data_IF_242611976104
#
_entry.id   IF_242611976104
#
_cell.length_a   1.000
_cell.length_b   1.000
_cell.length_c   1.000
_cell.angle_alpha   90.00
_cell.angle_beta   90.00
_cell.angle_gamma   90.00
#
_symmetry.space_group_name_H-M   'P 1'
#
loop_
_entity.id
_entity.type
_entity.pdbx_description
1 polymer ?
#
# COMPACT_ATOMS: atom_id res chain seq x y z
N UNK A 1 -3.86 11.95 -4.05
CA UNK A 1 -3.51 13.50 -3.01
C UNK A 1 -2.10 13.02 -3.48
N UNK A 2 -1.62 14.51 -4.04
CA UNK A 2 0.03 14.79 -4.00
C UNK A 2 0.62 15.07 -2.99
N UNK A 3 2.01 14.34 -2.33
CA UNK A 3 2.80 14.69 -0.74
C UNK A 3 3.92 14.97 -1.18
N UNK A 4 4.57 15.79 -0.94
CA UNK A 4 5.93 16.58 -1.13
C UNK A 4 6.88 16.27 0.35
N UNK A 5 7.98 15.96 -0.14
CA UNK A 5 9.01 15.72 0.63
C UNK A 5 9.36 17.63 0.61
N UNK A 6 10.07 17.83 1.45
CA UNK A 6 11.33 18.84 1.09
C UNK A 6 12.51 18.61 2.50
N UNK A 7 13.41 19.39 2.11
CA UNK A 7 14.90 19.48 2.53
C UNK A 7 14.82 20.80 3.13
N UNK A 8 15.56 21.26 4.50
CA UNK A 8 16.23 22.34 5.07
C UNK A 8 17.72 22.71 4.37
N UNK A 9 17.95 24.56 4.89
CA UNK A 9 19.20 24.27 4.58
C UNK A 9 20.73 23.60 4.98
N UNK A 10 19.81 23.34 6.65
CA UNK A 10 20.81 22.48 7.48
C UNK A 10 20.75 21.01 7.32
N UNK A 11 19.82 20.77 6.53
CA UNK A 11 20.31 19.16 6.39
C UNK A 11 19.46 17.73 6.65
N UNK A 12 18.08 18.75 7.45
CA UNK A 12 16.76 18.11 7.81
C UNK A 12 15.53 17.38 6.64
N UNK A 13 15.28 16.71 6.63
CA UNK A 13 14.02 16.35 5.43
C UNK A 13 12.66 15.97 6.57
N UNK A 14 11.36 16.93 6.29
CA UNK A 14 10.51 16.30 6.62
C UNK A 14 9.51 15.80 5.31
N UNK A 15 9.41 14.43 5.84
CA UNK A 15 9.31 13.07 4.84
C UNK A 15 7.27 13.27 4.12
N UNK A 16 6.76 13.69 4.84
CA UNK A 16 5.21 13.81 5.00
C UNK A 16 4.60 12.31 5.25
N UNK A 17 3.51 12.29 4.78
CA UNK A 17 2.89 10.78 4.98
C UNK A 17 3.87 9.80 4.07
N UNK A 18 5.11 9.74 3.31
CA UNK A 18 5.59 8.87 2.66
C UNK A 18 5.62 7.56 3.25
N UNK A 19 6.19 7.59 4.66
CA UNK A 19 5.63 6.41 5.34
C UNK A 19 5.52 6.06 6.51
N UNK A 20 4.97 4.96 7.05
CA UNK A 20 4.07 4.66 8.76
C UNK A 20 5.22 4.20 9.75
N UNK A 21 5.14 4.17 10.79
CA UNK A 21 5.63 3.26 11.68
C UNK A 21 5.51 1.73 11.53
N UNK A 22 6.37 0.94 12.17
CA UNK A 22 6.09 -0.22 12.12
C UNK A 22 4.79 -0.69 13.51
N UNK A 23 4.78 0.24 14.19
CA UNK A 23 3.56 0.10 15.55
C UNK A 23 2.32 0.62 14.62
N UNK A 24 2.52 1.19 13.51
CA UNK A 24 1.11 1.57 12.99
C UNK A 24 0.72 0.47 11.93
N UNK A 25 1.70 0.17 11.12
CA UNK A 25 1.42 -1.04 10.19
C UNK A 25 1.42 -2.85 11.23
N UNK A 26 1.22 -3.05 12.11
CA UNK A 26 0.96 -3.63 12.87
C UNK A 26 -0.93 -3.29 12.96
N UNK A 27 -1.05 -2.60 13.56
CA UNK A 27 -2.11 -2.40 13.96
C UNK A 27 -3.19 -2.06 12.84
N UNK A 28 -2.41 -1.73 11.61
CA UNK A 28 -3.13 -1.11 10.25
C UNK A 28 -2.79 -1.46 9.10
N UNK A 29 -3.14 -3.02 8.89
CA UNK A 29 -2.02 -3.74 7.25
C UNK A 29 -2.36 -3.27 6.29
N UNK A 30 -3.78 -3.07 6.10
CA UNK A 30 -4.06 -2.41 5.14
C UNK A 30 -4.08 -0.66 5.16
N UNK A 31 -3.04 0.17 4.97
CA UNK A 31 -2.84 1.45 4.91
C UNK A 31 -3.60 2.43 3.65
N UNK A 32 -4.29 3.67 3.89
CA UNK A 32 -4.47 4.06 2.58
C UNK A 32 -3.78 4.42 1.57
N UNK A 33 -4.08 3.78 0.35
CA UNK A 33 -3.05 3.99 -0.50
C UNK A 33 -3.99 4.31 -1.98
N UNK A 34 -3.77 5.51 -2.16
CA UNK A 34 -4.25 5.77 -3.44
C UNK A 34 -3.78 4.84 -5.11
N UNK A 35 -2.53 4.62 -4.92
CA UNK A 35 -1.82 3.87 -6.12
C UNK A 35 -0.67 3.48 -5.45
N UNK A 36 -0.76 1.98 -5.61
CA UNK A 36 0.72 1.13 -5.41
C UNK A 36 1.77 1.15 -6.14
N UNK A 37 1.59 1.74 -7.33
CA UNK A 37 2.64 1.85 -7.94
C UNK A 37 3.89 3.66 -7.89
N UNK A 38 2.95 4.59 -7.55
CA UNK A 38 2.97 5.74 -7.27
C UNK A 38 3.60 5.50 -5.48
N UNK A 39 3.26 4.91 -4.95
CA UNK A 39 3.48 4.90 -2.84
C UNK A 39 4.93 4.10 -3.14
N UNK A 40 5.16 3.02 -3.78
CA UNK A 40 6.25 2.23 -4.08
C UNK A 40 7.63 3.29 -4.97
N UNK A 41 7.09 3.68 -5.69
CA UNK A 41 8.17 5.06 -6.79
C UNK A 41 8.51 5.71 -5.54
N UNK A 42 7.78 6.51 -4.46
CA UNK A 42 8.09 7.24 -3.99
C UNK A 42 8.76 6.91 -2.82
N UNK A 43 8.38 5.41 -2.03
CA UNK A 43 9.57 4.93 -1.24
C UNK A 43 10.71 5.07 -1.54
N UNK A 44 10.90 4.23 -2.65
CA UNK A 44 12.10 4.00 -3.66
C UNK A 44 12.85 5.39 -3.92
N UNK A 45 12.42 6.65 -3.97
CA UNK A 45 13.21 7.34 -4.08
C UNK A 45 13.36 7.85 -2.71
N UNK A 46 12.33 8.13 -1.64
CA UNK A 46 13.18 8.43 -0.56
C UNK A 46 14.46 7.42 -0.09
N UNK A 47 14.55 6.29 0.19
CA UNK A 47 15.55 5.81 -0.03
C UNK A 47 17.35 6.14 0.14
N UNK A 48 17.26 7.26 -0.99
CA UNK A 48 17.60 7.74 -1.58
C UNK A 48 18.36 9.48 -1.26
N UNK A 49 17.42 9.29 -0.52
CA UNK A 49 17.99 10.80 0.11
C UNK A 49 18.83 10.58 0.82
N UNK A 50 19.74 11.94 0.97
CA UNK A 50 20.64 11.83 1.93
C UNK A 50 20.33 13.13 3.31
N UNK A 51 20.59 13.24 4.19
CA UNK A 51 20.16 14.18 5.41
C UNK A 51 20.99 13.66 6.62
N UNK A 52 20.59 14.53 7.57
CA UNK A 52 21.61 14.41 9.05
C UNK A 52 20.16 13.96 9.66
N UNK A 53 18.68 14.33 9.62
CA UNK A 53 17.66 13.66 10.17
C UNK A 53 16.52 13.34 9.20
N UNK A 54 15.58 13.05 9.23
CA UNK A 54 14.35 12.60 8.52
C UNK A 54 13.51 12.69 9.79
N UNK A 55 12.02 13.69 9.61
CA UNK A 55 11.06 13.45 10.44
C UNK A 55 9.88 13.40 9.35
N UNK A 56 9.28 11.91 9.66
CA UNK A 56 8.35 11.45 9.08
C UNK A 56 6.35 11.85 9.84
N UNK A 57 5.76 11.98 9.07
CA UNK A 57 4.76 12.80 10.03
C UNK A 57 3.83 11.88 10.71
N UNK A 58 4.44 10.35 10.55
CA UNK A 58 3.45 9.28 11.47
C UNK A 58 4.68 8.32 12.36
N UNK A 59 5.89 8.66 12.37
CA UNK A 59 6.97 8.22 13.27
C UNK A 59 7.67 9.04 13.95
N UNK A 60 8.72 8.66 14.60
CA UNK A 60 9.96 9.29 15.39
C UNK A 60 10.62 9.83 14.44
N UNK A 61 11.44 11.04 14.85
CA UNK A 61 12.99 11.31 13.70
C UNK A 61 13.37 10.46 13.96
N UNK A 62 14.50 10.48 12.96
CA UNK A 62 15.70 9.07 12.21
C UNK A 62 16.88 10.06 11.47
N UNK A 63 17.56 9.37 11.90
CA UNK A 63 18.79 9.74 11.30
C UNK A 63 19.05 8.81 9.75
N UNK A 64 18.54 7.90 9.80
CA UNK A 64 18.49 6.87 8.88
C UNK A 64 17.15 6.50 8.66
N UNK A 65 16.55 6.87 7.15
CA UNK A 65 15.41 6.39 7.06
C UNK A 65 14.34 5.14 6.09
N UNK A 66 16.59 4.42 5.66
CA UNK A 66 15.95 3.40 5.18
C UNK A 66 15.63 2.28 5.91
N UNK A 67 15.23 1.68 6.93
CA UNK A 67 14.61 0.88 7.95
C UNK A 67 13.15 1.34 7.70
N UNK A 68 12.25 2.24 7.58
CA UNK A 68 11.06 2.82 7.59
C UNK A 68 10.61 2.74 6.47
N UNK A 69 11.38 2.56 4.81
CA UNK A 69 11.34 2.28 3.97
C UNK A 69 11.13 1.19 3.79
N UNK A 70 11.74 0.20 4.29
CA UNK A 70 12.17 -1.49 3.90
C UNK A 70 10.73 -1.93 4.72
N UNK A 71 10.27 -1.23 5.89
CA UNK A 71 8.87 -2.29 6.46
C UNK A 71 7.80 -1.89 5.97
N UNK A 72 7.98 -0.97 5.34
CA UNK A 72 6.62 -0.04 4.53
C UNK A 72 6.76 -0.98 3.32
N UNK A 73 7.69 -1.19 2.37
CA UNK A 73 7.73 -2.19 1.21
C UNK A 73 7.04 -2.97 1.62
N UNK A 74 8.20 -3.84 2.88
CA UNK A 74 7.72 -5.58 3.21
C UNK A 74 6.35 -5.39 3.34
N UNK A 75 5.41 -4.73 3.72
CA UNK A 75 4.33 -4.79 4.45
C UNK A 75 3.17 -4.82 3.12
N UNK A 76 3.48 -3.96 2.13
CA UNK A 76 2.90 -3.98 1.08
C UNK A 76 2.95 -4.94 0.05
N UNK A 77 4.01 -5.66 0.37
CA UNK A 77 4.35 -7.04 -0.52
C UNK A 77 3.69 -8.00 0.02
N UNK A 78 3.75 -8.02 1.71
CA UNK A 78 2.34 -9.23 1.90
C UNK A 78 1.49 -8.85 2.15
N UNK A 79 0.72 -7.83 1.26
CA UNK A 79 -0.69 -7.77 1.35
C UNK A 79 -0.96 -7.66 -0.24
N UNK A 80 -0.22 -7.30 -1.42
CA UNK A 80 -0.23 -7.73 -2.22
C UNK A 80 -0.05 -9.05 -2.83
N UNK A 81 0.66 -9.92 -2.07
CA UNK A 81 0.51 -11.54 -1.69
C UNK A 81 -0.46 -12.46 -1.82
N UNK A 82 -1.00 -11.78 -0.13
CA UNK A 82 -2.14 -12.07 -0.28
C UNK A 82 -3.52 -11.58 -0.69
N UNK A 83 -3.89 -10.34 -1.75
CA UNK A 83 -4.48 -9.97 -2.69
C UNK A 83 -4.61 -11.17 -3.74
N UNK A 84 -3.22 -11.73 -3.91
CA UNK A 84 -3.09 -12.24 -5.19
C UNK A 84 -3.58 -13.83 -5.29
N UNK A 85 -2.82 -14.60 -4.14
CA UNK A 85 -3.62 -15.44 -3.50
C UNK A 85 -4.87 -16.30 -3.13
N UNK A 86 -5.48 -14.55 -2.48
CA UNK A 86 -7.32 -14.48 -3.37
C UNK A 86 -7.71 -15.02 -4.60
N UNK A 87 -7.14 -14.49 -5.65
CA UNK A 87 -7.33 -14.74 -6.68
C UNK A 87 -6.91 -15.84 -7.21
N UNK A 88 -6.71 -16.94 -6.42
CA UNK A 88 -6.23 -18.28 -6.69
C UNK A 88 -7.59 -19.10 -7.48
N UNK A 89 -8.96 -18.55 -7.34
CA UNK A 89 -10.61 -18.50 -7.75
C UNK A 89 -10.46 -17.11 -8.45
N UNK A 90 -11.36 -16.96 -9.71
CA UNK A 90 -12.12 -15.91 -9.94
C UNK A 90 -13.02 -14.82 -8.86
N UNK A 91 -12.30 -13.73 -8.67
CA UNK A 91 -12.86 -12.98 -7.57
C UNK A 91 -13.30 -11.82 -7.72
N UNK A 92 -14.71 -11.08 -7.96
CA UNK A 92 -15.08 -9.77 -7.89
C UNK A 92 -14.32 -8.68 -7.38
N UNK A 93 -14.35 -7.25 -7.86
CA UNK A 93 -13.71 -6.52 -6.87
C UNK A 93 -14.21 -6.57 -5.30
N UNK A 94 -15.53 -7.02 -5.26
CA UNK A 94 -16.12 -6.78 -3.99
C UNK A 94 -16.30 -7.67 -3.10
N UNK A 95 -16.03 -9.03 -3.55
CA UNK A 95 -15.49 -10.28 -3.09
C UNK A 95 -14.03 -9.70 -2.71
N UNK A 96 -12.97 -9.51 -3.14
CA UNK A 96 -12.05 -9.20 -2.66
C UNK A 96 -11.66 -8.30 -1.22
N UNK A 97 -12.41 -6.70 -1.37
CA UNK A 97 -12.74 -6.07 -0.36
C UNK A 97 -13.35 -6.68 0.86
N UNK A 98 -14.49 -7.77 0.62
CA UNK A 98 -15.18 -8.36 1.28
C UNK A 98 -13.58 -9.35 2.57
N UNK A 99 -12.67 -10.25 1.66
CA UNK A 99 -12.01 -11.08 1.93
C UNK A 99 -11.10 -10.20 2.85
N UNK A 100 -10.17 -8.89 1.78
CA UNK A 100 -9.31 -8.31 3.04
C UNK A 100 -9.80 -7.28 4.38
N UNK A 101 -11.43 -7.08 4.59
CA UNK A 101 -11.57 -6.57 5.52
C UNK A 101 -11.72 -8.05 7.06
N UNK A 102 -12.12 -9.15 5.97
CA UNK A 102 -12.51 -10.47 7.10
C UNK A 102 -10.44 -10.74 7.39
N UNK A 103 -10.04 -11.21 6.30
CA UNK A 103 -8.39 -11.20 7.08
C UNK A 103 -7.79 -10.04 7.85
N UNK A 104 -7.97 -9.41 7.90
CA UNK A 104 -7.24 -8.37 8.62
C UNK A 104 -8.32 -7.53 9.73
N UNK A 105 -9.34 -8.22 9.81
CA UNK A 105 -10.03 -7.67 11.38
C UNK A 105 -10.52 -6.33 11.18
N UNK A 106 -10.51 -6.04 10.27
CA UNK A 106 -11.20 -4.63 9.95
C UNK A 106 -12.87 -4.61 9.79
N UNK A 107 -13.43 -3.53 10.93
CA UNK A 107 -14.58 -3.36 11.08
C UNK A 107 -15.53 -2.49 9.84
N UNK A 108 -16.35 -3.47 9.67
CA UNK A 108 -17.38 -2.92 8.44
C UNK A 108 -17.79 -1.59 8.76
N UNK A 109 -17.81 -0.62 8.21
CA UNK A 109 -18.40 0.55 8.15
C UNK A 109 -18.45 1.46 7.10
N UNK A 110 -19.04 1.87 6.32
CA UNK A 110 -19.09 3.08 5.17
C UNK A 110 -17.62 3.58 5.12
N UNK A 111 -16.99 4.82 6.12
CA UNK A 111 -15.82 5.17 5.31
C UNK A 111 -14.85 3.90 5.42
N UNK A 112 -14.72 3.18 6.61
CA UNK A 112 -13.54 1.70 5.99
C UNK A 112 -13.53 0.83 4.58
N UNK A 113 -15.33 0.47 4.25
CA UNK A 113 -15.16 0.12 3.09
C UNK A 113 -14.71 0.88 1.52
N UNK A 114 -14.68 2.26 1.88
CA UNK A 114 -14.71 3.09 0.99
C UNK A 114 -12.99 3.38 0.86
N UNK A 115 -12.53 3.49 2.07
CA UNK A 115 -10.59 3.58 2.21
C UNK A 115 -10.00 2.41 1.93
N UNK A 116 -10.46 1.46 2.44
CA UNK A 116 -9.86 -0.46 2.12
C UNK A 116 -10.41 -0.44 0.55
N UNK A 117 -11.59 -0.18 0.05
CA UNK A 117 -11.82 -0.42 -1.07
C UNK A 117 -10.82 0.24 -2.68
N UNK A 118 -10.25 1.44 -1.83
CA UNK A 118 -10.10 2.21 -2.40
C UNK A 118 -8.50 1.26 -2.58
N UNK A 119 -7.76 1.08 -1.80
CA UNK A 119 -6.81 0.41 -1.53
C UNK A 119 -6.45 -1.09 -1.91
N UNK A 120 -7.70 -1.76 -1.55
CA UNK A 120 -6.97 -2.79 -2.43
C UNK A 120 -7.38 -2.60 -4.16
N UNK A 121 -8.33 -1.92 -4.63
CA UNK A 121 -8.41 -1.43 -6.07
C UNK A 121 -7.26 -0.80 -6.24
N UNK A 122 -6.33 -0.31 -5.67
CA UNK A 122 -4.59 -0.08 -6.37
C UNK A 122 -3.99 -1.01 -6.56
N UNK A 123 -4.12 -2.16 -5.54
CA UNK A 123 -3.48 -3.49 -5.59
C UNK A 123 -3.82 -4.29 -6.49
N UNK A 124 -5.14 -4.50 -6.98
CA UNK A 124 -5.81 -5.00 -8.29
C UNK A 124 -4.93 -4.26 -9.51
N UNK A 125 -4.74 -3.22 -9.34
CA UNK A 125 -4.47 -2.40 -10.98
C UNK A 125 -3.01 -2.36 -10.73
N UNK A 126 -2.21 -2.53 -9.50
CA UNK A 126 -0.55 -2.85 -9.47
C UNK A 126 -0.51 -4.30 -10.48
N UNK A 127 -1.25 -5.38 -9.42
CA UNK A 127 -1.05 -6.86 -9.96
C UNK A 127 -1.21 -7.13 -11.49
N UNK A 128 -2.53 -6.29 -11.81
CA UNK A 128 -2.53 -6.75 -13.61
C UNK A 128 -1.59 -6.28 -14.35
N UNK A 129 -0.80 -4.82 -14.07
CA UNK A 129 0.25 -4.28 -14.46
C UNK A 129 1.49 -4.80 -14.32
N UNK A 130 1.55 -5.50 -13.25
CA UNK A 130 2.68 -7.05 -12.70
C UNK A 130 2.88 -8.01 -13.53
N UNK A 131 1.49 -8.36 -14.14
CA UNK A 131 1.52 -9.17 -14.91
C UNK A 131 1.00 -11.00 -13.63
N UNK A 132 0.25 -10.32 -12.46
CA UNK A 132 0.70 -11.36 -11.69
C UNK A 132 -0.75 -12.08 -11.65
N UNK A 133 -1.92 -11.09 -11.55
CA UNK A 133 -3.76 -11.91 -12.30
C UNK A 133 -3.58 -11.04 -13.68
N UNK A 134 -4.99 -11.54 -13.55
CA UNK A 134 -5.59 -11.07 -14.69
C UNK A 134 -7.24 -11.20 -15.07
N UNK A 135 -7.52 -10.37 -16.24
CA UNK A 135 -9.21 -10.12 -15.95
C UNK A 135 -9.75 -11.37 -16.40
N UNK A 136 -11.20 -11.52 -15.86
CA UNK A 136 -11.37 -12.80 -16.64
C UNK A 136 -13.49 -12.17 -16.69
N UNK A 137 -14.02 -12.66 -17.72
CA UNK A 137 -14.81 -12.09 -18.10
C UNK A 137 -16.21 -13.12 -17.69
N UNK A 138 -17.45 -13.04 -17.21
CA UNK A 138 -18.20 -13.92 -16.83
C UNK A 138 -19.69 -13.16 -17.03
N UNK A 139 -20.33 -13.13 -18.40
CA UNK A 139 -21.18 -12.67 -18.74
C UNK A 139 -21.29 -11.30 -18.71
N UNK A 140 -21.76 -10.56 -17.54
CA UNK A 140 -21.82 -9.19 -17.41
C UNK A 140 -20.92 -8.58 -16.27
N UNK A 141 -20.08 -9.80 -15.58
CA UNK A 141 -19.01 -9.66 -14.67
C UNK A 141 -17.40 -9.42 -14.96
N UNK A 142 -17.26 -8.47 -14.08
CA UNK A 142 -15.30 -8.74 -14.54
C UNK A 142 -15.03 -9.43 -13.02
N UNK A 143 -14.19 -10.12 -13.07
CA UNK A 143 -13.63 -11.22 -12.05
C UNK A 143 -11.69 -10.75 -12.61
N UNK A 144 -11.33 -11.25 -11.12
CA UNK A 144 -9.40 -11.14 -11.36
C UNK A 144 -9.21 -12.49 -11.05
N UNK A 145 -8.19 -13.44 -11.59
CA UNK A 145 -7.74 -14.71 -11.65
C UNK A 145 -6.01 -14.45 -11.68
N UNK A 146 -5.73 -14.91 -10.54
CA UNK A 146 -4.19 -15.31 -11.00
C UNK A 146 -3.48 -16.00 -12.21
N UNK A 147 -2.56 -15.83 -12.20
CA UNK A 147 -1.78 -16.52 -13.69
C UNK A 147 -1.37 -17.40 -13.07
N UNK A 148 -1.51 -18.74 -13.63
CA UNK A 148 -0.94 -19.81 -12.93
C UNK A 148 0.80 -20.16 -13.81
#
# INVERSE_FOLDING_TARGET
MAQAAFRTRDGVWFTADAGVSAGDLQKHRISFVYSQEQHRESLARLSGFSGKLFIPAHDVPCEDIAPLVQENLAAMNEVAADVEEMCGTPQTIDDLIAKCLEKYHIRLYLMQYLLVGQTVRSYVSWLLKTGRIEPVYEGSRLLFSRIQ
#
